data_IF_002897260903
#
_entry.id   IF_002897260903
#
_cell.length_a   1.000
_cell.length_b   1.000
_cell.length_c   1.000
_cell.angle_alpha   90.00
_cell.angle_beta   90.00
_cell.angle_gamma   90.00
#
_symmetry.space_group_name_H-M   'P 1'
#
loop_
_entity.id
_entity.type
_entity.pdbx_description
1 polymer ?
#
# COMPACT_ATOMS: atom_id res chain seq x y z
N UNK A 1 -31.26 -16.02 -7.74
CA UNK A 1 -30.38 -15.10 -6.89
C UNK A 1 -29.09 -15.79 -6.76
N UNK A 2 -27.79 -15.19 -6.73
CA UNK A 2 -26.79 -16.00 -6.34
C UNK A 2 -26.56 -16.10 -5.01
N UNK A 3 -26.38 -17.27 -4.13
CA UNK A 3 -26.25 -17.19 -2.35
C UNK A 3 -24.89 -16.29 -2.40
N UNK A 4 -24.69 -16.24 -1.00
CA UNK A 4 -23.29 -15.35 -0.38
C UNK A 4 -22.16 -16.12 -0.42
N UNK A 5 -22.41 -17.56 -0.57
CA UNK A 5 -20.89 -18.27 -0.75
C UNK A 5 -20.23 -17.85 -2.11
N UNK A 6 -21.33 -17.61 -3.25
CA UNK A 6 -21.81 -18.19 -4.65
C UNK A 6 -20.80 -16.05 -5.00
N UNK A 7 -21.46 -15.19 -4.51
CA UNK A 7 -20.97 -13.68 -4.44
C UNK A 7 -19.67 -13.38 -4.10
N UNK A 8 -19.08 -14.30 -2.65
CA UNK A 8 -18.17 -14.36 -1.82
C UNK A 8 -16.42 -14.76 -3.06
N UNK A 9 -17.15 -15.99 -3.73
CA UNK A 9 -16.56 -16.78 -4.74
C UNK A 9 -16.00 -15.94 -5.77
N UNK A 10 -17.02 -15.43 -6.32
CA UNK A 10 -16.74 -14.55 -7.94
C UNK A 10 -16.29 -13.57 -7.19
N UNK A 11 -16.59 -12.63 -6.67
CA UNK A 11 -15.77 -11.58 -6.05
C UNK A 11 -14.17 -11.95 -5.85
N UNK A 12 -14.19 -12.95 -5.25
CA UNK A 12 -12.82 -13.78 -4.75
C UNK A 12 -11.67 -13.67 -6.16
N UNK A 13 -12.29 -14.38 -6.93
CA UNK A 13 -11.60 -14.67 -8.32
C UNK A 13 -11.10 -13.10 -9.13
N UNK A 14 -12.39 -12.41 -9.23
CA UNK A 14 -12.21 -11.17 -9.50
C UNK A 14 -10.97 -10.07 -8.77
N UNK A 15 -10.78 -10.19 -7.77
CA UNK A 15 -10.05 -9.40 -6.82
C UNK A 15 -8.97 -9.89 -6.78
N UNK A 16 -8.66 -10.97 -6.73
CA UNK A 16 -7.45 -11.94 -7.26
C UNK A 16 -6.22 -11.41 -8.28
N UNK A 17 -7.35 -11.62 -9.59
CA UNK A 17 -6.97 -11.15 -10.55
C UNK A 17 -6.29 -9.38 -10.78
N UNK A 18 -7.23 -8.79 -10.13
CA UNK A 18 -6.65 -7.41 -9.81
C UNK A 18 -5.00 -6.88 -9.15
N UNK A 19 -5.66 -7.74 -7.70
CA UNK A 19 -4.24 -7.76 -7.18
C UNK A 19 -2.98 -8.46 -7.97
N UNK A 20 -2.89 -9.52 -8.61
CA UNK A 20 -1.85 -10.11 -9.13
C UNK A 20 -1.36 -8.64 -10.54
N UNK A 21 -2.68 -7.81 -11.24
CA UNK A 21 -2.18 -7.17 -12.34
C UNK A 21 -1.71 -5.49 -11.55
N UNK A 22 -2.23 -5.33 -9.91
CA UNK A 22 -1.71 -4.47 -9.44
C UNK A 22 0.03 -4.68 -8.98
N UNK A 23 -0.07 -5.98 -8.89
CA UNK A 23 1.57 -5.90 -8.62
C UNK A 23 2.42 -6.34 -9.59
N UNK A 24 2.12 -6.81 -10.72
CA UNK A 24 3.27 -6.58 -11.73
C UNK A 24 3.01 -5.25 -12.34
N UNK A 25 2.01 -4.25 -12.33
CA UNK A 25 2.20 -3.06 -12.22
C UNK A 25 2.91 -1.92 -11.67
N UNK A 26 3.21 -2.55 -10.55
CA UNK A 26 3.90 -1.90 -9.01
C UNK A 26 5.31 -2.56 -9.48
N UNK A 27 5.54 -3.81 -9.94
CA UNK A 27 7.28 -4.11 -9.80
C UNK A 27 7.81 -3.52 -11.37
N UNK A 28 6.55 -3.29 -12.19
CA UNK A 28 7.25 -2.58 -13.61
C UNK A 28 7.50 -1.02 -13.52
N UNK A 29 6.45 -0.36 -12.29
CA UNK A 29 6.57 0.97 -12.61
C UNK A 29 7.39 1.46 -11.68
N UNK A 30 8.47 0.13 -10.49
CA UNK A 30 9.21 0.48 -9.90
C UNK A 30 10.34 -0.03 -10.67
N UNK A 31 10.57 -0.50 -11.09
CA UNK A 31 11.98 -1.31 -12.10
C UNK A 31 12.01 -0.75 -12.77
N UNK A 32 11.42 -0.50 -13.85
CA UNK A 32 11.89 0.16 -15.02
C UNK A 32 12.60 1.68 -15.09
N UNK A 33 11.69 2.43 -14.13
CA UNK A 33 12.59 3.62 -13.98
C UNK A 33 13.37 3.57 -13.56
N UNK A 34 13.62 2.57 -12.45
CA UNK A 34 15.11 2.37 -11.37
C UNK A 34 15.89 2.28 -12.44
N UNK A 35 15.66 1.08 -13.74
CA UNK A 35 16.89 0.03 -14.33
C UNK A 35 17.62 1.43 -15.13
N UNK A 36 16.51 2.46 -15.95
CA UNK A 36 16.79 3.89 -16.55
C UNK A 36 17.46 4.85 -15.49
N UNK A 37 17.43 4.95 -14.84
CA UNK A 37 18.24 5.82 -13.93
C UNK A 37 19.83 5.16 -13.24
N UNK A 38 19.81 3.73 -13.29
CA UNK A 38 21.05 3.17 -12.68
C UNK A 38 21.60 3.28 -14.24
N UNK A 39 21.06 3.86 -15.30
CA UNK A 39 21.89 3.09 -16.66
C UNK A 39 22.35 4.80 -16.45
N UNK A 40 21.50 5.70 -16.99
CA UNK A 40 21.62 6.70 -17.12
C UNK A 40 22.47 7.65 -15.78
N UNK A 41 22.57 7.51 -14.75
CA UNK A 41 22.95 8.00 -13.51
C UNK A 41 24.00 6.91 -12.77
N UNK A 42 24.46 6.45 -12.87
CA UNK A 42 25.15 4.98 -12.30
C UNK A 42 25.29 5.57 -10.69
N UNK A 43 24.87 4.70 -9.99
CA UNK A 43 24.56 4.66 -8.66
C UNK A 43 25.93 3.09 -8.26
N UNK A 44 26.49 3.83 -6.87
CA UNK A 44 27.26 2.82 -6.31
C UNK A 44 26.32 1.51 -5.66
N UNK A 45 26.26 0.40 -5.18
CA UNK A 45 25.62 -0.48 -4.97
C UNK A 45 25.24 -0.32 -3.10
N UNK A 46 26.36 -0.14 -2.55
CA UNK A 46 25.89 0.49 -1.54
C UNK A 46 24.46 2.19 -1.16
N UNK A 47 25.10 2.58 -2.27
CA UNK A 47 23.26 3.80 -2.39
C UNK A 47 22.34 3.05 -3.05
N UNK A 48 22.47 1.98 -4.18
CA UNK A 48 21.19 1.74 -4.29
C UNK A 48 20.69 0.57 -3.27
N UNK A 49 21.44 0.54 -2.19
CA UNK A 49 21.06 -0.84 -0.84
C UNK A 49 20.16 0.60 -0.06
N UNK A 50 20.92 1.44 0.27
CA UNK A 50 20.95 2.85 1.05
C UNK A 50 19.14 3.51 0.65
N UNK A 51 19.29 3.50 -0.59
CA UNK A 51 18.48 4.13 -1.03
C UNK A 51 17.53 3.09 -1.19
N UNK A 52 16.90 1.66 -1.01
CA UNK A 52 16.19 0.97 -1.72
C UNK A 52 15.83 0.62 0.32
N UNK A 53 16.79 0.75 1.23
CA UNK A 53 16.29 0.89 2.99
C UNK A 53 15.34 1.88 3.11
N UNK A 54 15.94 3.37 2.85
CA UNK A 54 15.26 4.34 2.88
C UNK A 54 14.19 4.61 2.40
N UNK A 55 13.87 3.79 1.35
CA UNK A 55 12.75 3.97 0.27
C UNK A 55 11.35 2.54 1.23
N UNK A 56 12.21 1.88 2.00
CA UNK A 56 10.73 1.08 2.53
C UNK A 56 10.52 1.81 3.51
N UNK A 57 11.10 2.94 4.35
CA UNK A 57 10.67 4.12 5.50
C UNK A 57 9.63 4.98 4.83
N UNK A 58 10.44 5.53 3.34
CA UNK A 58 9.60 6.32 3.00
C UNK A 58 8.18 6.23 2.73
N UNK A 59 8.16 4.43 1.63
CA UNK A 59 6.72 3.94 1.37
C UNK A 59 6.34 3.70 2.87
N UNK A 60 6.49 3.46 3.85
CA UNK A 60 5.55 3.28 4.89
C UNK A 60 4.65 4.56 5.63
N UNK A 61 5.78 5.83 5.27
CA UNK A 61 5.15 7.28 5.93
C UNK A 61 4.45 8.09 4.41
N UNK A 62 4.50 7.55 3.40
CA UNK A 62 3.18 7.32 2.15
C UNK A 62 2.34 6.79 2.26
N UNK A 63 2.37 5.74 2.59
CA UNK A 63 0.98 4.35 2.93
C UNK A 63 0.34 5.12 4.10
N UNK A 64 0.56 6.13 5.45
CA UNK A 64 0.61 6.43 6.12
C UNK A 64 -0.36 7.47 5.90
N UNK A 65 -0.07 8.50 4.60
CA UNK A 65 -0.64 9.68 4.53
C UNK A 65 -1.37 9.29 3.28
N UNK A 66 -0.83 8.65 2.27
CA UNK A 66 -2.29 8.45 1.40
C UNK A 66 -3.64 7.79 1.95
N UNK A 67 -3.34 6.61 2.99
CA UNK A 67 -4.70 6.22 4.06
C UNK A 67 -5.13 7.33 4.22
N UNK A 68 -4.69 7.74 5.45
CA UNK A 68 -5.40 9.54 5.66
C UNK A 68 -6.24 10.20 5.38
N UNK A 69 -5.06 10.83 4.38
CA UNK A 69 -5.47 12.15 3.78
C UNK A 69 -6.40 11.88 2.29
N UNK A 70 -5.88 10.87 1.51
CA UNK A 70 -6.61 10.54 0.32
C UNK A 70 -7.64 9.47 0.55
N UNK A 71 -7.05 8.25 1.02
CA UNK A 71 -8.43 7.48 0.78
C UNK A 71 -9.63 7.93 1.98
N UNK A 72 -9.23 8.51 2.98
CA UNK A 72 -10.27 9.05 4.15
C UNK A 72 -10.34 9.97 3.11
N UNK A 73 -10.34 10.75 2.11
CA UNK A 73 -11.21 11.84 2.21
C UNK A 73 -12.04 11.54 1.00
N UNK A 74 -13.59 11.43 1.62
CA UNK A 74 -14.79 10.39 0.91
C UNK A 74 -15.02 11.49 -0.75
N UNK A 75 -14.48 12.38 -0.95
CA UNK A 75 -14.26 13.03 -2.34
C UNK A 75 -13.60 12.41 -3.19
N UNK A 76 -13.80 11.99 -4.43
CA UNK A 76 -13.16 11.44 -5.57
C UNK A 76 -13.23 9.59 -5.52
N UNK A 77 -12.77 9.41 -6.36
CA UNK A 77 -12.51 7.19 -6.57
C UNK A 77 -12.26 6.93 -5.42
N UNK A 78 -10.86 7.50 -5.01
CA UNK A 78 -10.16 6.41 -4.14
C UNK A 78 -10.70 6.15 -2.60
N UNK A 79 -11.30 7.64 -2.25
CA UNK A 79 -11.95 7.60 -1.28
C UNK A 79 -13.47 7.10 -1.14
N UNK A 80 -14.24 6.91 -2.09
CA UNK A 80 -15.42 6.03 -2.38
C UNK A 80 -15.30 4.20 -1.97
N UNK A 81 -14.02 4.09 -3.00
CA UNK A 81 -13.61 2.73 -2.82
C UNK A 81 -13.16 2.54 -1.51
N UNK A 82 -12.73 3.14 -1.00
CA UNK A 82 -12.72 2.87 0.73
C UNK A 82 -13.26 3.16 1.58
N UNK A 83 -14.59 3.72 1.21
CA UNK A 83 -15.69 3.64 1.89
C UNK A 83 -16.28 2.34 1.68
N UNK A 84 -16.36 1.73 0.75
CA UNK A 84 -16.98 0.63 0.31
C UNK A 84 -16.23 -0.22 1.04
N UNK A 85 -14.59 -0.10 1.18
CA UNK A 85 -14.27 -1.31 1.64
C UNK A 85 -14.75 -1.29 3.47
N UNK A 86 -14.73 -0.07 4.18
CA UNK A 86 -15.06 -0.22 4.97
C UNK A 86 -16.59 -0.94 5.54
N UNK A 87 -17.79 -0.42 4.17
CA UNK A 87 -18.66 -0.97 4.29
C UNK A 87 -19.14 -2.53 4.40
N UNK A 88 -18.24 -2.96 3.42
CA UNK A 88 -18.35 -4.32 3.04
C UNK A 88 -17.50 -5.43 3.78
N UNK A 89 -17.06 -4.83 5.31
CA UNK A 89 -16.02 -5.46 5.83
C UNK A 89 -17.11 -7.01 6.94
N UNK A 90 -16.82 -8.13 6.50
CA UNK A 90 -17.58 -9.18 7.28
C UNK A 90 -18.65 -9.56 5.96
N UNK A 91 -18.74 -8.82 4.81
CA UNK A 91 -20.15 -9.22 4.22
C UNK A 91 -19.48 -10.28 2.64
N UNK A 92 -20.40 -10.74 2.33
CA UNK A 92 -19.88 -11.62 0.68
C UNK A 92 -19.28 -10.81 0.05
N UNK A 93 -19.08 -9.62 -0.20
CA UNK A 93 -18.87 -8.26 -1.20
C UNK A 93 -17.37 -8.05 -1.05
N UNK A 94 -16.99 -8.62 0.50
CA UNK A 94 -15.46 -7.60 1.05
C UNK A 94 -14.49 -7.91 0.12
N UNK A 95 -14.62 -9.16 -0.41
CA UNK A 95 -13.30 -9.45 -1.48
C UNK A 95 -13.34 -8.85 -2.48
N UNK A 96 -14.10 -8.06 -3.40
CA UNK A 96 -13.73 -7.13 -4.17
C UNK A 96 -13.57 -5.77 -4.08
N UNK A 97 -13.49 -5.17 -2.24
CA UNK A 97 -12.93 -3.66 -1.62
C UNK A 97 -12.01 -3.65 -1.25
N UNK A 98 -11.02 -5.32 -1.33
CA UNK A 98 -9.73 -5.22 -0.09
C UNK A 98 -8.67 -4.60 -0.96
N UNK A 99 -8.68 -4.21 -2.19
CA UNK A 99 -7.34 -4.01 -3.26
C UNK A 99 -7.08 -2.42 -2.48
N UNK A 100 -5.96 -1.98 -2.03
CA UNK A 100 -5.35 -1.11 -1.88
C UNK A 100 -4.91 -0.16 -2.97
N UNK A 101 -4.64 -0.89 -3.86
CA UNK A 101 -5.09 -0.22 -5.33
C UNK A 101 -6.39 -0.34 -5.84
N UNK A 102 -7.29 0.33 -6.56
CA UNK A 102 -8.28 0.06 -7.46
C UNK A 102 -8.27 -0.20 -8.61
N UNK A 103 -6.94 -0.39 -9.23
CA UNK A 103 -6.76 -0.85 -10.56
C UNK A 103 -5.51 -0.70 -11.10
N UNK A 104 -5.02 -1.07 -12.22
CA UNK A 104 -3.64 -1.15 -12.32
C UNK A 104 -3.10 0.38 -12.79
N UNK A 105 -4.37 0.82 -13.49
CA UNK A 105 -3.95 2.28 -13.75
C UNK A 105 -3.71 3.68 -12.34
N UNK A 106 -4.89 2.85 -11.29
CA UNK A 106 -4.64 3.87 -10.14
C UNK A 106 -3.55 3.23 -9.72
N UNK A 107 -2.83 2.53 -9.34
CA UNK A 107 -1.43 1.87 -9.26
C UNK A 107 -0.12 2.75 -10.01
N UNK A 108 -0.16 2.74 -11.29
CA UNK A 108 0.54 3.45 -12.09
C UNK A 108 0.42 4.48 -11.53
N UNK A 109 -0.52 5.50 -11.28
CA UNK A 109 -0.69 6.79 -10.61
C UNK A 109 -0.04 7.22 -10.04
N UNK A 110 -0.44 6.35 -8.76
CA UNK A 110 0.47 6.37 -7.52
C UNK A 110 1.91 6.42 -7.85
N UNK A 111 2.41 5.46 -8.40
CA UNK A 111 3.66 5.46 -8.69
C UNK A 111 4.61 6.86 -9.30
N UNK A 112 3.43 7.59 -10.47
CA UNK A 112 4.08 8.61 -10.67
C UNK A 112 4.12 9.70 -9.37
N UNK A 113 2.85 9.84 -9.35
CA UNK A 113 2.88 10.87 -7.79
C UNK A 113 3.97 10.84 -6.71
N UNK A 114 4.50 9.18 -6.70
CA UNK A 114 5.50 8.88 -5.51
C UNK A 114 6.78 9.10 -6.03
N UNK A 115 7.08 9.26 -7.77
CA UNK A 115 7.71 8.92 -8.20
C UNK A 115 8.59 10.32 -8.73
N UNK A 116 7.54 11.21 -9.16
CA UNK A 116 7.99 12.62 -9.32
C UNK A 116 9.12 12.97 -8.47
N UNK A 117 8.60 13.29 -7.14
CA UNK A 117 9.13 13.90 -5.99
C UNK A 117 10.49 13.39 -5.51
N UNK A 118 10.32 11.97 -5.51
CA UNK A 118 11.39 11.36 -5.31
C UNK A 118 12.63 11.12 -6.02
N UNK A 119 12.41 11.36 -7.61
CA UNK A 119 13.50 11.39 -8.39
C UNK A 119 14.12 13.25 -8.66
N UNK A 120 13.37 13.62 -8.04
CA UNK A 120 13.50 15.31 -8.52
C UNK A 120 14.44 15.69 -7.23
N UNK A 121 14.25 15.61 -6.19
CA UNK A 121 14.92 15.09 -5.12
C UNK A 121 16.61 14.95 -5.30
N UNK A 122 16.75 13.59 -5.83
CA UNK A 122 17.30 12.84 -5.98
C UNK A 122 18.37 13.62 -6.48
N UNK A 123 17.80 14.00 -8.13
CA UNK A 123 18.70 14.87 -8.93
C UNK A 123 19.07 15.94 -8.18
N UNK A 124 18.39 16.90 -7.77
CA UNK A 124 18.83 18.55 -7.51
C UNK A 124 19.92 18.35 -6.64
N UNK A 125 19.61 17.21 -5.18
CA UNK A 125 21.07 16.84 -4.19
C UNK A 125 21.93 16.23 -4.69
N UNK A 126 21.48 15.68 -5.95
CA UNK A 126 23.10 14.39 -6.61
C UNK A 126 23.06 13.03 -5.60
N UNK A 127 21.56 12.44 -4.79
CA UNK A 127 22.17 11.92 -3.95
C UNK A 127 22.30 10.16 -4.46
N UNK A 128 22.11 9.88 -5.37
CA UNK A 128 21.81 8.64 -6.11
C UNK A 128 21.01 7.57 -5.21
N UNK A 129 20.25 7.90 -4.73
CA UNK A 129 19.49 6.41 -3.77
C UNK A 129 18.35 6.83 -4.32
N UNK A 130 17.66 7.54 -5.72
CA UNK A 130 16.38 7.03 -6.23
C UNK A 130 16.08 6.22 -6.61
N UNK A 131 16.63 5.28 -7.63
CA UNK A 131 16.88 3.80 -8.17
C UNK A 131 15.93 2.65 -6.78
N UNK A 132 17.23 2.97 -6.10
CA UNK A 132 16.78 2.06 -4.82
C UNK A 132 15.52 2.44 -3.71
N UNK A 133 15.21 3.66 -3.78
CA UNK A 133 14.13 3.92 -3.35
C UNK A 133 12.47 3.48 -4.07
N UNK A 134 12.43 3.67 -5.51
CA UNK A 134 11.89 3.24 -6.31
C UNK A 134 11.30 1.44 -6.40
N UNK A 135 12.41 0.91 -6.27
CA UNK A 135 12.78 -0.35 -5.79
C UNK A 135 11.99 -1.03 -4.61
N UNK A 136 12.72 -0.26 -3.35
CA UNK A 136 12.20 -0.64 -2.44
C UNK A 136 10.29 0.13 -2.11
N UNK A 137 9.85 1.25 -2.85
CA UNK A 137 8.56 1.10 -3.12
C UNK A 137 7.12 0.49 -3.69
N UNK A 138 8.01 -0.59 -4.66
CA UNK A 138 7.40 -1.15 -5.42
C UNK A 138 7.57 -2.45 -4.53
N UNK A 139 8.46 -3.07 -3.64
CA UNK A 139 8.67 -4.32 -2.88
C UNK A 139 7.40 -3.67 -2.16
N UNK A 140 7.70 -2.54 -0.89
CA UNK A 140 6.56 -2.53 0.14
C UNK A 140 5.30 -2.00 -0.56
N UNK A 141 5.13 -1.66 -1.57
CA UNK A 141 3.12 -1.49 -1.90
C UNK A 141 2.82 -2.67 -2.62
N UNK A 142 3.32 -3.73 -2.65
CA UNK A 142 3.15 -5.19 -2.77
C UNK A 142 3.08 -5.84 -1.72
N UNK A 143 4.29 -5.81 -0.84
CA UNK A 143 3.71 -6.28 0.48
C UNK A 143 2.31 -5.89 1.38
N UNK A 144 2.33 -4.33 1.21
CA UNK A 144 1.17 -3.71 1.67
C UNK A 144 -0.23 -4.53 1.02
N UNK A 145 -0.50 -4.64 -0.24
CA UNK A 145 -1.51 -4.99 -0.76
C UNK A 145 -1.86 -6.99 -0.47
N UNK A 146 -0.70 -7.56 -0.27
CA UNK A 146 -0.82 -8.75 -0.03
C UNK A 146 -0.97 -9.18 1.64
N UNK A 147 -0.09 -8.40 2.74
CA UNK A 147 -0.40 -8.06 4.01
C UNK A 147 -2.17 -7.72 4.25
N UNK A 148 -2.45 -6.64 3.63
CA UNK A 148 -4.10 -6.29 3.77
C UNK A 148 -4.97 -6.75 3.48
N UNK A 149 -4.66 -8.05 1.94
CA UNK A 149 -5.56 -9.00 1.64
C UNK A 149 -5.81 -10.44 3.06
N UNK A 150 -4.20 -10.25 3.34
CA UNK A 150 -4.39 -11.56 4.29
C UNK A 150 -5.32 -11.24 5.71
N UNK A 151 -5.11 -9.61 6.10
CA UNK A 151 -5.75 -9.51 7.07
C UNK A 151 -7.15 -9.69 6.87
N UNK A 152 -7.52 -8.63 6.17
CA UNK A 152 -9.59 -9.21 5.68
C UNK A 152 -9.72 -10.80 5.55
N UNK A 153 -9.06 -11.16 4.47
CA UNK A 153 -9.23 -12.44 4.31
C UNK A 153 -9.30 -13.80 4.98
N UNK A 154 -9.01 -13.80 6.40
CA UNK A 154 -8.75 -14.71 6.57
C UNK A 154 -7.35 -15.50 6.82
N UNK A 155 -6.40 -14.96 5.37
CA UNK A 155 -5.07 -15.50 5.33
C UNK A 155 -4.01 -15.45 6.62
N UNK A 156 -2.76 -16.47 5.96
CA UNK A 156 -1.89 -16.45 7.20
C UNK A 156 -1.02 -15.08 7.09
N UNK A 157 -0.34 -15.05 8.46
CA UNK A 157 0.04 -13.74 8.24
C UNK A 157 1.52 -14.21 8.92
N UNK A 158 2.61 -14.16 8.69
CA UNK A 158 4.27 -14.20 9.14
C UNK A 158 3.98 -14.12 10.96
N UNK A 159 4.79 -14.77 11.90
CA UNK A 159 4.42 -13.97 13.52
C UNK A 159 4.74 -12.77 13.69
N UNK A 160 5.70 -12.19 13.56
CA UNK A 160 6.01 -11.39 13.44
C UNK A 160 4.91 -9.75 12.99
N UNK A 161 3.61 -10.37 12.72
CA UNK A 161 2.82 -9.70 11.82
C UNK A 161 1.59 -10.42 12.39
N UNK A 162 1.47 -11.16 13.10
CA UNK A 162 0.19 -11.67 13.65
C UNK A 162 -0.27 -10.44 14.82
N UNK A 163 -0.13 -9.67 15.31
CA UNK A 163 -0.94 -8.49 15.55
C UNK A 163 -1.49 -7.51 14.67
N UNK A 164 -0.74 -7.16 13.50
CA UNK A 164 -1.30 -6.23 12.57
C UNK A 164 -2.59 -6.33 12.00
N UNK A 165 -3.31 -7.78 12.41
CA UNK A 165 -4.54 -8.06 11.66
C UNK A 165 -5.23 -7.16 13.00
N UNK A 166 -5.51 -7.59 14.43
CA UNK A 166 -5.91 -7.10 15.22
C UNK A 166 -5.81 -5.31 15.11
N UNK A 167 -4.79 -5.11 14.92
CA UNK A 167 -4.21 -3.87 14.86
C UNK A 167 -4.96 -2.90 13.51
N UNK A 168 -5.47 -3.25 12.26
CA UNK A 168 -6.08 -2.84 11.17
C UNK A 168 -7.49 -3.15 11.30
N UNK A 169 -8.15 -3.77 12.02
CA UNK A 169 -9.42 -4.86 12.10
C UNK A 169 -9.94 -3.37 13.08
N UNK A 170 -9.13 -2.76 14.25
CA UNK A 170 -9.42 -2.01 15.42
C UNK A 170 -9.51 -0.58 14.50
N UNK A 171 -8.98 -0.28 13.03
CA UNK A 171 -9.38 0.53 12.02
C UNK A 171 -10.81 1.10 11.37
N UNK A 172 -10.80 0.01 11.20
CA UNK A 172 -12.48 -0.54 10.85
C UNK A 172 -13.70 0.03 11.94
N UNK A 173 -13.05 -0.45 13.01
CA UNK A 173 -13.87 0.18 14.41
C UNK A 173 -13.98 1.47 14.40
N UNK A 174 -13.00 1.70 14.12
CA UNK A 174 -12.52 3.37 14.35
C UNK A 174 -11.52 4.16 13.78
N UNK A 175 -12.32 4.52 12.74
CA UNK A 175 -11.66 4.98 11.06
C UNK A 175 -10.94 6.20 10.96
N UNK A 176 -10.60 6.94 12.19
CA UNK A 176 -9.99 8.23 12.23
C UNK A 176 -8.51 7.99 12.99
N UNK A 177 -8.39 6.86 13.24
CA UNK A 177 -6.92 6.11 13.93
C UNK A 177 -6.63 5.17 12.98
N UNK A 178 -4.75 4.63 13.07
CA UNK A 178 -4.26 3.86 13.20
C UNK A 178 -4.23 3.25 10.74
N UNK A 179 -3.82 4.22 10.73
CA UNK A 179 -3.82 4.23 8.98
C UNK A 179 -2.17 3.53 8.26
N UNK A 180 -1.67 3.00 9.00
CA UNK A 180 -0.85 2.22 8.25
C UNK A 180 -1.08 0.79 8.33
N UNK A 181 -1.00 0.35 7.43
CA UNK A 181 -1.91 -1.53 7.51
C UNK A 181 -1.18 -2.28 8.43
N UNK A 182 0.38 -2.52 8.29
CA UNK A 182 1.00 -3.43 9.13
C UNK A 182 1.98 -3.01 9.83
N UNK A 183 2.66 -1.94 9.81
CA UNK A 183 3.71 -1.22 10.23
C UNK A 183 3.22 -0.09 10.79
N UNK A 184 3.36 0.10 12.39
CA UNK A 184 2.34 1.49 12.53
C UNK A 184 3.50 2.52 12.97
N UNK A 185 4.95 3.05 11.93
CA UNK A 185 5.89 3.60 12.23
C UNK A 185 4.95 5.10 12.10
N UNK A 186 4.50 5.49 11.44
CA UNK A 186 3.75 6.77 11.21
C UNK A 186 3.09 7.05 11.99
N UNK A 187 2.07 5.86 12.39
CA UNK A 187 0.98 6.06 13.89
C UNK A 187 1.55 6.22 14.31
N UNK A 188 2.61 5.63 14.99
CA UNK A 188 3.62 6.24 16.69
C UNK A 188 4.05 7.20 16.73
N UNK A 189 4.98 7.61 15.29
CA UNK A 189 5.80 9.12 15.46
C UNK A 189 4.43 10.12 15.56
N UNK A 190 3.53 10.08 15.16
CA UNK A 190 1.87 10.82 15.32
C UNK A 190 0.88 10.67 15.89
N UNK A 191 1.07 10.01 16.83
CA UNK A 191 0.34 9.83 17.77
C UNK A 191 -1.54 8.88 17.45
N UNK A 192 -1.60 8.47 16.57
CA UNK A 192 -2.60 8.05 15.41
C UNK A 192 -3.19 6.82 16.23
N UNK A 193 -2.71 6.13 17.58
CA UNK A 193 -3.07 4.84 17.67
C UNK A 193 -4.15 5.34 18.42
N UNK A 194 -5.29 5.92 18.11
CA UNK A 194 -6.88 5.90 18.99
C UNK A 194 -6.20 6.15 20.75
N UNK A 195 -7.28 6.75 21.10
CA UNK A 195 -7.68 6.13 22.43
C UNK A 195 -7.56 4.77 22.82
N UNK A 196 -6.93 4.18 23.85
CA UNK A 196 -7.71 2.78 24.54
C UNK A 196 -8.78 3.23 25.22
N UNK A 197 -9.58 2.66 25.03
CA UNK A 197 -10.76 2.85 25.79
C UNK A 197 -10.31 1.58 26.80
N UNK A 198 -9.98 2.16 27.93
CA UNK A 198 -9.79 1.53 29.33
C UNK A 198 -11.78 1.24 29.94
#
# INVERSE_FOLDING_TARGET
>A
MATAAEAFGIGLNGARRVRFWNAVTAAFCGVLPALVLIRAYPARWRLLLAGFLIGLVWSNGFEYAYHRWILHWPKGTLGKGHMLHHSTLGTPYEPEHVTFGSSPLAVATIFVVNGIPVILLDRVFNLRLAAGMLIGFAVYFIITEEVHWRIHLGGWLPPGLSAARAYHLRHHDTPDARFNVFLPIFDLLFGNLGAEVY
#
